data_IF_529154159460
#
_entry.id   IF_529154159460
#
_cell.length_a   1.000
_cell.length_b   1.000
_cell.length_c   1.000
_cell.angle_alpha   90.00
_cell.angle_beta   90.00
_cell.angle_gamma   90.00
#
_symmetry.space_group_name_H-M   'P 1'
#
loop_
_entity.id
_entity.type
_entity.pdbx_description
1 polymer ?
#
# COMPACT_ATOMS: atom_id res chain seq x y z
N UNK A 1 5.78 -22.77 15.77
CA UNK A 1 6.69 -22.51 17.20
C UNK A 1 6.29 -20.66 17.56
N UNK A 2 5.47 -21.03 19.04
CA UNK A 2 4.72 -19.61 18.74
C UNK A 2 5.98 -18.92 19.28
N UNK A 3 6.46 -17.88 19.00
CA UNK A 3 7.02 -16.70 18.80
C UNK A 3 6.82 -15.44 20.49
N UNK A 4 6.12 -16.21 21.21
CA UNK A 4 5.71 -15.62 22.87
C UNK A 4 7.03 -15.15 23.47
N UNK A 5 7.19 -13.84 23.64
CA UNK A 5 8.31 -13.36 24.59
C UNK A 5 8.23 -14.81 26.25
N UNK A 6 9.53 -14.48 26.49
CA UNK A 6 9.35 -15.19 27.69
C UNK A 6 9.51 -14.05 28.53
N UNK A 7 9.76 -12.78 28.62
CA UNK A 7 9.66 -12.35 29.64
C UNK A 7 8.26 -11.70 29.83
N UNK A 8 7.89 -10.58 31.49
CA UNK A 8 6.48 -10.73 31.35
C UNK A 8 7.17 -9.19 32.27
N UNK A 9 6.84 -7.98 31.36
CA UNK A 9 6.55 -7.13 31.61
C UNK A 9 6.13 -5.76 31.53
N UNK A 10 5.84 -4.71 32.66
CA UNK A 10 4.42 -4.21 32.16
C UNK A 10 5.17 -2.46 31.27
N UNK A 11 4.08 -1.80 30.75
CA UNK A 11 4.80 -0.80 29.83
C UNK A 11 5.12 0.21 30.33
N UNK A 12 5.91 0.41 31.49
CA UNK A 12 7.18 0.93 32.14
C UNK A 12 8.25 0.30 32.40
N UNK A 13 8.01 -0.65 32.06
CA UNK A 13 9.57 -2.17 31.73
C UNK A 13 9.79 -2.79 33.45
N UNK A 14 8.85 -2.84 34.12
CA UNK A 14 8.80 -3.44 35.22
C UNK A 14 8.48 -4.69 35.15
N UNK A 15 8.87 -5.37 35.83
CA UNK A 15 8.44 -7.14 36.26
C UNK A 15 7.03 -7.17 36.71
N UNK A 16 6.02 -7.60 35.71
CA UNK A 16 4.56 -7.94 36.93
C UNK A 16 4.47 -8.26 37.94
N UNK A 17 4.04 -7.95 38.77
CA UNK A 17 3.80 -8.92 40.03
C UNK A 17 2.10 -9.31 39.97
N UNK A 18 1.89 -9.96 40.12
CA UNK A 18 -0.05 -10.95 40.47
C UNK A 18 -0.12 -10.87 41.83
N UNK A 19 0.93 -10.91 42.81
CA UNK A 19 0.23 -10.86 44.04
C UNK A 19 -0.23 -9.54 44.74
N UNK A 20 0.57 -7.92 44.02
CA UNK A 20 -0.32 -7.27 43.92
C UNK A 20 -1.60 -6.32 43.03
N UNK A 21 -1.68 -7.27 42.01
CA UNK A 21 -2.85 -7.03 41.37
C UNK A 21 -4.21 -6.98 41.20
N UNK A 22 -4.73 -6.06 41.08
CA UNK A 22 -6.47 -5.64 42.00
C UNK A 22 -7.15 -6.77 40.79
N UNK A 23 -6.76 -7.61 39.72
CA UNK A 23 -7.27 -9.26 39.31
C UNK A 23 -6.90 -10.17 40.29
N UNK A 24 -6.21 -10.20 41.13
CA UNK A 24 -6.15 -11.64 42.01
C UNK A 24 -6.89 -12.48 41.59
N UNK A 25 -8.15 -12.14 41.87
CA UNK A 25 -9.42 -13.13 41.83
C UNK A 25 -9.55 -13.90 40.32
N UNK A 26 -9.74 -12.75 39.28
CA UNK A 26 -9.15 -13.68 37.66
C UNK A 26 -8.10 -14.87 37.38
N UNK A 27 -6.83 -14.35 38.01
CA UNK A 27 -6.00 -15.60 38.34
C UNK A 27 -6.25 -16.92 39.39
N UNK A 28 -7.34 -16.84 40.15
CA UNK A 28 -7.82 -18.13 40.65
C UNK A 28 -8.92 -18.78 39.95
N UNK A 29 -9.41 -17.91 39.37
CA UNK A 29 -10.48 -18.31 37.88
C UNK A 29 -10.11 -18.67 36.45
N UNK A 30 -8.55 -18.86 36.80
CA UNK A 30 -7.84 -19.52 35.36
C UNK A 30 -8.34 -17.71 34.41
N UNK A 31 -8.84 -16.89 34.34
CA UNK A 31 -9.06 -15.78 33.56
C UNK A 31 -8.19 -15.25 32.83
N UNK A 32 -6.89 -14.89 33.92
CA UNK A 32 -5.73 -14.53 33.61
C UNK A 32 -4.16 -15.22 33.76
N UNK A 33 -3.44 -14.92 32.97
CA UNK A 33 -2.18 -16.14 33.32
C UNK A 33 -0.68 -15.03 32.75
N UNK A 34 0.17 -15.36 33.48
CA UNK A 34 0.94 -14.82 33.02
C UNK A 34 1.90 -15.09 32.01
N UNK A 35 2.50 -14.09 31.64
CA UNK A 35 3.34 -14.31 29.84
C UNK A 35 1.89 -14.71 28.77
N UNK A 36 1.30 -15.47 29.01
CA UNK A 36 0.11 -15.88 28.15
C UNK A 36 -1.26 -14.50 28.63
N UNK A 37 -1.92 -13.98 28.99
CA UNK A 37 -2.92 -13.20 29.05
C UNK A 37 -2.61 -12.27 30.28
N UNK A 38 -2.57 -11.31 29.99
CA UNK A 38 -2.41 -9.97 31.46
C UNK A 38 -2.68 -8.61 30.54
N UNK A 39 -3.45 -8.12 31.86
CA UNK A 39 -3.99 -6.18 31.02
C UNK A 39 -2.51 -5.25 31.20
N UNK A 40 -2.00 -5.87 32.58
CA UNK A 40 -0.28 -5.13 32.94
C UNK A 40 0.62 -5.48 32.32
N UNK A 41 0.61 -6.58 30.98
CA UNK A 41 1.37 -6.21 30.36
C UNK A 41 1.75 -5.29 29.05
N UNK A 42 2.91 -4.86 28.80
CA UNK A 42 3.17 -4.35 27.30
C UNK A 42 3.00 -4.67 26.12
N UNK A 43 2.69 -6.00 26.09
CA UNK A 43 2.63 -7.01 24.72
C UNK A 43 0.63 -7.15 24.24
N UNK A 44 0.49 -6.27 23.59
CA UNK A 44 -0.22 -5.82 22.45
C UNK A 44 -1.35 -7.40 22.73
N UNK A 45 -0.46 -8.70 22.64
CA UNK A 45 -1.67 -9.98 21.93
C UNK A 45 -1.77 -10.42 23.39
N UNK A 46 -0.96 -10.20 24.80
CA UNK A 46 -1.35 -10.58 25.96
C UNK A 46 -2.55 -10.12 26.34
N UNK A 47 -2.65 -8.49 25.92
CA UNK A 47 -3.56 -7.71 26.43
C UNK A 47 -5.04 -8.07 25.86
N UNK A 48 -4.38 -8.28 24.40
CA UNK A 48 -6.00 -9.24 23.58
C UNK A 48 -6.80 -10.45 24.10
N UNK A 49 -5.25 -11.08 24.49
CA UNK A 49 -6.00 -12.83 25.40
C UNK A 49 -6.72 -12.62 26.83
N UNK A 50 -6.26 -11.38 27.57
CA UNK A 50 -6.74 -11.33 28.72
C UNK A 50 -8.46 -10.57 27.98
N UNK A 51 -8.20 -9.34 27.27
CA UNK A 51 -9.52 -8.87 27.07
C UNK A 51 -10.69 -9.91 26.67
N UNK A 52 -10.21 -10.64 25.49
CA UNK A 52 -11.00 -12.00 24.84
C UNK A 52 -11.85 -12.41 25.96
N UNK A 53 -11.06 -12.66 26.93
CA UNK A 53 -11.74 -13.77 28.41
C UNK A 53 -12.62 -13.01 29.51
N UNK A 54 -12.30 -11.73 29.31
CA UNK A 54 -12.68 -10.51 30.20
C UNK A 54 -13.70 -9.28 29.43
N UNK A 55 -14.26 -9.80 28.79
CA UNK A 55 -14.59 -8.66 28.26
C UNK A 55 -15.16 -7.28 29.01
N UNK A 56 -16.07 -7.63 29.92
CA UNK A 56 -16.56 -7.33 30.77
C UNK A 56 -15.88 -5.89 31.54
N UNK A 57 -14.46 -5.98 31.88
CA UNK A 57 -13.48 -5.06 32.26
C UNK A 57 -13.41 -4.09 31.05
N UNK A 58 -13.57 -4.10 29.74
CA UNK A 58 -13.05 -3.69 28.93
C UNK A 58 -13.49 -1.76 29.04
N UNK A 59 -14.69 -1.43 29.72
CA UNK A 59 -14.97 -0.43 29.78
C UNK A 59 -14.22 0.60 30.26
N UNK A 60 -13.77 -0.19 31.76
CA UNK A 60 -12.74 0.46 32.82
C UNK A 60 -11.14 0.97 32.26
N UNK A 61 -10.64 0.36 31.48
CA UNK A 61 -9.54 0.44 30.56
C UNK A 61 -9.65 1.60 29.29
N UNK A 62 -10.21 2.12 29.20
CA UNK A 62 -10.91 3.08 28.14
C UNK A 62 -9.29 4.35 28.55
N UNK A 63 -9.58 4.66 29.52
CA UNK A 63 -8.76 5.47 30.33
C UNK A 63 -7.27 5.43 30.58
N UNK A 64 -6.69 4.36 30.40
CA UNK A 64 -5.63 3.78 30.91
C UNK A 64 -3.96 4.70 30.11
N UNK A 65 -3.08 4.58 31.31
CA UNK A 65 -2.46 5.51 31.09
C UNK A 65 -1.16 5.08 29.81
N UNK A 66 -1.09 3.68 29.73
CA UNK A 66 -0.98 2.80 28.48
C UNK A 66 -1.59 3.00 26.91
N UNK A 67 -1.08 4.07 26.28
CA UNK A 67 -1.97 3.69 24.53
C UNK A 67 -2.48 2.22 23.86
N UNK A 68 -1.53 1.46 24.57
CA UNK A 68 -2.11 0.23 23.82
C UNK A 68 -3.64 -0.54 24.77
N UNK A 69 -3.13 -0.79 25.94
CA UNK A 69 -4.07 -1.22 26.86
C UNK A 69 -5.31 -0.37 26.66
N UNK A 70 -5.42 1.31 26.18
CA UNK A 70 -6.90 1.73 25.70
C UNK A 70 -7.19 1.56 24.44
N UNK A 71 -6.05 0.86 23.02
CA UNK A 71 -6.35 0.44 22.13
C UNK A 71 -7.00 -0.93 22.00
N UNK A 72 -6.27 -1.74 22.82
CA UNK A 72 -6.98 -3.23 22.84
C UNK A 72 -8.30 -3.48 23.45
N UNK A 73 -7.92 -2.36 24.68
CA UNK A 73 -9.58 -2.33 25.39
C UNK A 73 -10.81 -1.77 24.67
N UNK A 74 -10.35 -0.97 23.43
CA UNK A 74 -11.48 -0.26 22.46
C UNK A 74 -12.23 -1.52 21.82
N UNK A 75 -11.18 -2.53 21.38
CA UNK A 75 -11.28 -4.06 20.83
C UNK A 75 -12.99 -4.19 21.28
N UNK A 76 -12.85 -4.67 22.55
CA UNK A 76 -13.67 -5.29 23.55
C UNK A 76 -14.84 -4.56 24.24
N UNK A 77 -15.15 -3.11 23.99
CA UNK A 77 -15.22 -2.19 25.52
C UNK A 77 -16.87 -1.67 24.62
N UNK A 78 -17.74 -1.60 25.53
CA UNK A 78 -19.21 -1.27 24.85
C UNK A 78 -19.05 0.19 24.07
N UNK A 79 -19.75 0.05 22.98
CA UNK A 79 -19.25 0.57 21.68
C UNK A 79 -20.07 2.11 21.52
N UNK A 80 -21.00 2.17 22.93
CA UNK A 80 -21.47 3.55 23.26
C UNK A 80 -20.26 4.68 23.93
N UNK A 81 -19.15 3.98 24.54
CA UNK A 81 -18.15 4.90 25.14
C UNK A 81 -16.95 4.89 23.96
N UNK A 82 -16.85 4.40 22.74
CA UNK A 82 -15.65 4.71 21.79
C UNK A 82 -15.89 6.04 21.46
N UNK A 83 -16.69 6.75 21.07
CA UNK A 83 -16.87 8.28 20.40
C UNK A 83 -15.83 8.78 21.23
N UNK A 84 -16.08 8.54 22.53
CA UNK A 84 -14.74 9.79 22.83
C UNK A 84 -13.14 9.24 22.66
N UNK A 85 -12.79 8.16 22.73
CA UNK A 85 -11.28 7.59 21.76
C UNK A 85 -10.85 8.25 20.76
N UNK A 86 -12.23 8.81 19.65
CA UNK A 86 -11.82 9.64 18.36
C UNK A 86 -10.94 11.01 18.60
N UNK A 87 -11.06 11.28 20.11
CA UNK A 87 -10.11 12.61 20.46
C UNK A 87 -8.64 12.02 21.17
N UNK A 88 -8.46 10.69 21.07
CA UNK A 88 -7.12 10.20 21.93
C UNK A 88 -6.12 10.79 21.06
N UNK A 89 -5.13 11.14 22.40
CA UNK A 89 -3.81 11.34 21.45
C UNK A 89 -3.33 10.40 21.00
N UNK A 90 -3.29 9.40 21.27
CA UNK A 90 -2.61 8.43 19.96
C UNK A 90 -3.41 7.68 18.88
N UNK A 91 -2.46 7.32 17.83
CA UNK A 91 -3.19 7.33 16.31
C UNK A 91 -4.26 6.11 16.53
N UNK A 92 -3.18 4.75 17.90
CA UNK A 92 -3.89 3.77 17.43
C UNK A 92 -4.66 3.12 18.24
N UNK A 93 -5.23 4.10 19.47
CA UNK A 93 -6.43 4.10 19.79
C UNK A 93 -7.40 4.72 18.94
N UNK A 94 -7.48 5.52 18.14
CA UNK A 94 -8.48 6.77 17.30
C UNK A 94 -8.55 5.42 16.39
N UNK A 95 -7.89 4.49 15.71
CA UNK A 95 -8.17 3.65 15.13
C UNK A 95 -8.92 2.47 15.66
N UNK A 96 -8.68 2.31 16.55
CA UNK A 96 -8.91 1.01 17.35
C UNK A 96 -10.83 1.01 17.53
N UNK A 97 -11.00 2.62 18.00
CA UNK A 97 -12.42 3.03 18.10
C UNK A 97 -13.07 2.88 16.98
N UNK A 98 -12.67 3.79 15.98
CA UNK A 98 -12.91 4.09 14.52
C UNK A 98 -13.55 2.84 14.09
N UNK A 99 -13.03 1.59 14.33
CA UNK A 99 -13.56 0.63 13.31
C UNK A 99 -14.36 -0.12 13.95
N UNK A 100 -15.23 0.26 14.75
CA UNK A 100 -16.57 -0.25 15.73
C UNK A 100 -17.83 0.37 15.68
N UNK A 101 -17.26 1.30 15.18
CA UNK A 101 -18.22 2.69 15.19
C UNK A 101 -19.30 3.02 14.32
N UNK A 102 -20.42 3.71 13.99
CA UNK A 102 -20.94 3.65 12.77
C UNK A 102 -20.01 4.63 11.77
N UNK A 103 -20.23 4.62 10.14
CA UNK A 103 -19.52 5.24 9.31
C UNK A 103 -19.75 7.33 9.47
N UNK A 104 -20.93 7.28 10.17
CA UNK A 104 -20.57 9.32 10.57
C UNK A 104 -19.79 9.64 11.34
N UNK A 105 -19.39 8.48 12.05
CA UNK A 105 -17.76 8.93 13.25
C UNK A 105 -17.26 8.80 12.67
N UNK A 106 -16.46 8.13 11.14
CA UNK A 106 -15.39 8.16 10.75
C UNK A 106 -15.20 9.45 9.78
N UNK A 107 -16.42 9.71 9.18
CA UNK A 107 -16.29 10.80 8.59
C UNK A 107 -15.17 12.43 8.97
N UNK A 108 -15.19 12.75 10.18
CA UNK A 108 -14.52 13.66 10.49
C UNK A 108 -13.10 12.88 10.62
N UNK A 109 -12.49 11.59 10.61
CA UNK A 109 -11.05 11.29 11.00
C UNK A 109 -10.21 11.02 9.63
N UNK A 110 -11.25 11.46 8.75
CA UNK A 110 -10.85 12.20 7.32
C UNK A 110 -9.77 12.82 6.96
N UNK A 111 -9.50 14.15 8.07
CA UNK A 111 -9.16 15.53 8.15
C UNK A 111 -8.41 14.34 9.69
N UNK A 112 -7.38 13.12 10.28
CA UNK A 112 -6.93 13.06 11.19
C UNK A 112 -5.90 13.90 11.08
N UNK A 113 -5.12 14.33 12.36
CA UNK A 113 -3.77 14.75 11.94
C UNK A 113 -2.63 13.87 11.33
N UNK A 114 -2.88 12.45 12.05
CA UNK A 114 -2.11 11.25 11.78
C UNK A 114 -1.82 10.66 9.94
N UNK A 115 -1.28 10.63 9.51
CA UNK A 115 -1.24 9.78 8.01
C UNK A 115 -1.61 8.56 8.32
N UNK A 116 -1.75 7.84 9.44
CA UNK A 116 -1.92 5.98 9.34
C UNK A 116 -3.60 5.97 9.91
N UNK A 117 -4.03 7.06 10.70
CA UNK A 117 -5.38 7.00 10.66
C UNK A 117 -6.04 7.33 9.01
N UNK A 118 -5.78 8.69 8.44
CA UNK A 118 -6.41 8.76 7.10
C UNK A 118 -6.24 7.99 6.27
N UNK A 119 -4.66 6.82 6.15
CA UNK A 119 -4.66 6.20 5.53
C UNK A 119 -6.10 4.79 5.36
N UNK A 120 -6.25 4.40 6.82
CA UNK A 120 -7.38 3.53 7.38
C UNK A 120 -8.76 4.11 7.08
N UNK A 121 -9.08 5.43 7.05
CA UNK A 121 -10.26 5.97 6.88
C UNK A 121 -10.41 5.59 5.10
N UNK A 122 -9.26 6.14 4.63
CA UNK A 122 -9.67 5.97 3.42
C UNK A 122 -9.82 4.63 2.51
N UNK A 123 -9.53 3.41 3.51
CA UNK A 123 -9.74 2.04 3.44
C UNK A 123 -11.16 1.86 3.39
N UNK A 124 -11.87 2.69 3.94
CA UNK A 124 -13.29 2.08 4.76
C UNK A 124 -14.45 3.29 3.47
N UNK A 125 -13.96 4.65 3.66
CA UNK A 125 -15.37 5.28 3.45
C UNK A 125 -15.61 5.17 1.80
N UNK A 126 -16.97 5.74 1.25
CA UNK A 126 -17.70 5.18 0.71
C UNK A 126 -16.59 6.74 -0.91
N UNK A 127 -17.54 6.56 -2.42
CA UNK A 127 -16.68 7.33 -3.08
C UNK A 127 -17.14 8.51 -2.95
N UNK A 128 -18.08 9.15 -3.06
CA UNK A 128 -18.45 10.56 -2.35
C UNK A 128 -17.58 11.40 -1.13
N UNK A 129 -17.65 9.95 0.18
CA UNK A 129 -16.74 10.34 1.03
C UNK A 129 -15.06 10.44 0.62
N UNK A 130 -14.54 10.07 -0.38
CA UNK A 130 -13.12 9.85 -0.63
C UNK A 130 -12.89 11.15 -1.43
N UNK A 131 -13.69 11.79 -2.44
CA UNK A 131 -13.13 12.74 -3.45
C UNK A 131 -12.28 13.54 -2.53
N UNK A 132 -12.64 14.16 -1.14
CA UNK A 132 -12.21 15.51 -0.49
C UNK A 132 -10.66 14.59 -0.43
N UNK A 133 -10.21 13.27 -0.05
CA UNK A 133 -9.19 12.80 -0.36
C UNK A 133 -8.08 12.48 -1.22
N UNK A 134 -8.52 12.98 -2.71
CA UNK A 134 -8.03 12.85 -3.42
C UNK A 134 -6.34 14.04 -3.65
N UNK A 135 -7.33 15.32 -2.65
CA UNK A 135 -6.04 15.67 -2.68
C UNK A 135 -5.29 15.88 -1.15
N UNK A 136 -5.18 14.46 -0.39
CA UNK A 136 -4.66 14.92 0.77
C UNK A 136 -2.80 15.17 0.39
N UNK A 137 -2.48 15.57 1.60
CA UNK A 137 -0.68 15.77 1.98
C UNK A 137 -0.24 14.95 1.66
N UNK A 138 -0.70 13.55 1.97
CA UNK A 138 0.55 12.24 2.02
C UNK A 138 -0.02 11.55 0.82
N UNK A 139 1.04 11.39 0.35
CA UNK A 139 1.01 10.45 -1.72
C UNK A 139 0.29 9.15 -1.25
N UNK A 140 0.40 8.61 -0.08
CA UNK A 140 0.22 6.97 0.76
C UNK A 140 -1.52 6.96 0.55
N UNK A 141 -1.96 8.25 1.06
CA UNK A 141 -3.03 8.21 1.45
C UNK A 141 -4.56 8.52 -0.31
N UNK A 142 -3.34 9.38 -1.37
CA UNK A 142 -3.80 9.89 -2.48
C UNK A 142 -3.72 8.18 -3.24
N UNK A 143 -2.63 7.37 -2.83
CA UNK A 143 -3.03 6.59 -3.46
C UNK A 143 -3.57 5.22 -3.10
N UNK A 144 -4.05 5.33 -1.90
CA UNK A 144 -5.64 4.02 -1.09
C UNK A 144 -6.14 4.91 -2.25
N UNK A 145 -6.99 5.71 -2.58
CA UNK A 145 -7.74 6.81 -3.01
C UNK A 145 -7.78 6.20 -4.48
N UNK A 146 -6.61 6.32 -4.96
CA UNK A 146 -6.86 5.45 -6.27
C UNK A 146 -6.88 4.23 -6.54
N UNK A 147 -6.70 3.69 -5.48
CA UNK A 147 -7.12 2.16 -5.38
C UNK A 147 -8.01 1.70 -5.17
N UNK A 148 -9.19 2.72 -4.63
CA UNK A 148 -10.67 2.28 -4.19
C UNK A 148 -11.94 3.05 -4.87
N UNK A 149 -11.27 4.29 -5.01
CA UNK A 149 -12.38 5.21 -5.53
C UNK A 149 -12.65 4.51 -6.88
N UNK A 150 -14.17 4.61 -7.42
CA UNK A 150 -15.16 4.24 -8.94
C UNK A 150 -14.24 4.99 -9.62
N UNK A 151 -14.29 4.31 -11.14
CA UNK A 151 -13.17 4.60 -12.36
C UNK A 151 -13.36 6.10 -12.48
N UNK A 152 -15.00 6.72 -12.15
CA UNK A 152 -15.32 8.20 -12.28
C UNK A 152 -14.46 8.99 -11.61
N UNK A 153 -13.98 8.96 -10.57
CA UNK A 153 -12.90 9.68 -9.91
C UNK A 153 -11.41 9.59 -10.00
N UNK A 154 -10.97 8.66 -10.56
CA UNK A 154 -9.54 8.59 -10.97
C UNK A 154 -9.24 9.31 -12.42
N UNK A 155 -9.81 10.78 -12.53
CA UNK A 155 -9.38 11.52 -13.50
C UNK A 155 -8.91 12.67 -12.40
N UNK A 156 -9.53 12.63 -11.52
CA UNK A 156 -8.75 13.87 -10.56
C UNK A 156 -6.94 13.61 -10.17
N UNK A 157 -6.59 12.25 -10.15
CA UNK A 157 -5.65 12.01 -9.72
C UNK A 157 -4.55 11.10 -11.23
N UNK A 158 -5.17 11.92 -12.14
CA UNK A 158 -4.10 11.58 -13.64
C UNK A 158 -2.92 12.45 -13.66
N UNK A 159 -2.81 13.51 -12.88
CA UNK A 159 -1.49 14.47 -12.64
C UNK A 159 -1.17 14.42 -11.32
N UNK A 160 -1.38 13.37 -11.10
CA UNK A 160 -0.51 13.72 -9.28
C UNK A 160 0.98 13.60 -9.35
N UNK A 161 1.36 14.03 -8.25
CA UNK A 161 2.84 14.44 -8.20
C UNK A 161 3.42 12.77 -7.97
N UNK A 162 3.11 12.18 -7.27
CA UNK A 162 3.82 11.26 -7.18
C UNK A 162 3.29 9.67 -8.38
N UNK A 163 4.62 9.29 -8.92
CA UNK A 163 4.18 8.14 -9.87
C UNK A 163 3.54 6.86 -9.18
N UNK A 164 3.83 6.78 -7.63
CA UNK A 164 2.83 5.46 -7.29
C UNK A 164 1.49 5.27 -7.38
N UNK A 165 1.06 7.01 -7.32
CA UNK A 165 -0.63 7.33 -7.42
C UNK A 165 -1.36 6.86 -8.45
N UNK A 166 -0.53 8.18 -9.60
CA UNK A 166 -0.36 7.76 -11.59
C UNK A 166 -0.68 6.25 -12.04
N UNK A 167 0.51 5.45 -11.28
CA UNK A 167 0.15 4.09 -11.89
C UNK A 167 -1.26 3.30 -11.51
N UNK A 168 -1.08 3.51 -9.76
CA UNK A 168 -2.81 3.06 -9.71
C UNK A 168 -3.62 3.51 -10.37
N UNK A 169 -3.69 4.69 -10.97
CA UNK A 169 -4.68 5.27 -11.29
C UNK A 169 -4.76 4.51 -13.41
N UNK A 170 -3.51 4.57 -13.84
CA UNK A 170 -3.53 3.84 -15.15
C UNK A 170 -4.19 2.06 -15.18
N UNK A 171 -3.73 1.82 -14.09
CA UNK A 171 -4.44 0.28 -13.63
C UNK A 171 -5.84 0.14 -13.70
N UNK A 172 -6.55 1.30 -13.50
CA UNK A 172 -7.68 1.28 -13.55
C UNK A 172 -8.93 2.25 -14.15
N UNK A 173 -8.15 3.27 -14.61
CA UNK A 173 -9.26 4.31 -15.03
C UNK A 173 -9.43 3.68 -16.66
N UNK A 174 -10.48 4.84 -17.38
CA UNK A 174 -10.94 4.43 -18.13
C UNK A 174 -10.49 4.47 -19.79
N UNK A 175 -10.97 3.29 -20.63
CA UNK A 175 -9.91 3.35 -22.21
C UNK A 175 -9.43 4.47 -22.57
N UNK A 176 -10.23 5.63 -22.16
CA UNK A 176 -10.45 7.02 -22.64
C UNK A 176 -9.41 7.86 -22.64
N UNK A 177 -8.68 7.54 -21.34
CA UNK A 177 -7.63 7.84 -20.32
C UNK A 177 -6.32 7.94 -20.72
N UNK A 178 -6.07 6.00 -21.59
CA UNK A 178 -5.01 5.49 -21.24
C UNK A 178 -3.80 5.99 -22.54
N UNK A 179 -4.77 6.90 -23.54
CA UNK A 179 -3.51 7.34 -24.21
C UNK A 179 -2.68 8.82 -23.42
N UNK A 180 -3.36 9.10 -22.52
CA UNK A 180 -2.75 9.89 -22.05
C UNK A 180 -1.98 10.15 -20.95
N UNK A 181 -2.09 8.49 -20.18
CA UNK A 181 -1.44 7.79 -19.47
C UNK A 181 -0.21 7.65 -20.06
N UNK A 182 -0.40 6.90 -21.42
CA UNK A 182 0.95 6.43 -22.20
C UNK A 182 1.65 7.18 -22.21
N UNK A 183 2.02 8.80 -22.06
CA UNK A 183 2.63 9.97 -22.00
C UNK A 183 3.41 10.41 -20.56
N UNK A 184 2.74 9.48 -20.12
CA UNK A 184 4.12 9.89 -18.65
C UNK A 184 5.10 9.95 -18.55
N UNK A 185 5.54 10.99 -17.82
CA UNK A 185 7.45 10.74 -17.78
C UNK A 185 7.95 9.20 -17.36
N UNK A 186 7.00 8.35 -16.39
CA UNK A 186 7.19 7.44 -15.43
C UNK A 186 7.04 6.06 -16.73
N UNK A 187 8.18 5.39 -16.70
CA UNK A 187 8.15 3.85 -17.08
C UNK A 187 7.36 3.20 -17.20
N UNK A 188 6.60 2.98 -15.88
CA UNK A 188 6.32 1.93 -15.08
C UNK A 188 4.57 2.23 -15.08
N UNK A 189 4.41 3.46 -15.25
CA UNK A 189 2.80 4.21 -15.65
C UNK A 189 2.77 3.89 -17.14
N UNK A 190 3.64 4.56 -17.56
CA UNK A 190 3.53 4.12 -19.21
C UNK A 190 2.77 2.59 -19.56
N UNK A 191 4.06 1.76 -18.74
CA UNK A 191 3.73 0.23 -18.67
C UNK A 191 2.21 -0.06 -18.94
N UNK A 192 1.39 0.32 -17.00
CA UNK A 192 0.35 0.15 -16.80
C UNK A 192 -0.71 0.52 -17.56
N UNK A 193 -0.27 1.42 -18.68
CA UNK A 193 -1.07 2.13 -19.42
C UNK A 193 -1.30 1.08 -20.87
N UNK A 194 0.06 1.12 -21.63
CA UNK A 194 0.09 0.25 -22.53
C UNK A 194 -0.44 -1.36 -22.71
N UNK A 195 -0.47 -1.98 -21.20
CA UNK A 195 -0.75 -3.25 -21.03
C UNK A 195 -2.83 -3.29 -21.05
N UNK A 196 -3.05 -2.10 -21.04
CA UNK A 196 -4.63 -1.77 -21.22
C UNK A 196 -4.64 -1.63 -22.50
N UNK A 197 -4.19 -0.84 -23.25
CA UNK A 197 -4.43 -0.29 -24.72
C UNK A 197 -4.72 -0.89 -25.41
N UNK A 198 -5.90 -0.64 -26.54
CA UNK A 198 -6.10 -2.13 -27.69
C UNK A 198 -4.76 -1.18 -28.15
N UNK A 199 -4.49 -3.24 -29.44
CA UNK A 199 -3.40 -3.33 -30.51
C UNK A 199 -3.23 -1.72 -31.20
N UNK A 200 -4.09 -1.42 -31.87
CA UNK A 200 -3.84 -0.10 -32.89
C UNK A 200 -3.56 0.95 -32.22
N UNK A 201 -3.75 1.27 -30.54
CA UNK A 201 -2.95 2.15 -30.28
C UNK A 201 -1.74 1.97 -29.67
N UNK A 202 -1.47 0.64 -29.52
CA UNK A 202 -0.02 0.64 -29.17
C UNK A 202 0.94 0.78 -30.07
N UNK A 203 0.66 0.88 -31.51
CA UNK A 203 1.52 1.68 -32.27
C UNK A 203 2.45 2.98 -31.74
N UNK A 204 1.53 4.00 -31.12
CA UNK A 204 2.75 5.15 -30.70
C UNK A 204 3.48 4.88 -29.86
N UNK A 205 3.56 3.79 -29.35
CA UNK A 205 4.80 3.18 -28.09
C UNK A 205 5.55 2.08 -28.61
N UNK A 206 5.71 2.55 -30.61
CA UNK A 206 6.96 1.31 -30.71
C UNK A 206 7.93 1.61 -30.64
N UNK A 207 8.44 3.16 -30.28
CA UNK A 207 9.69 3.72 -30.14
C UNK A 207 9.62 4.07 -28.84
N UNK A 208 9.29 3.85 -27.53
CA UNK A 208 9.18 4.08 -26.30
C UNK A 208 10.52 3.45 -25.82
N UNK A 209 11.09 4.80 -25.01
CA UNK A 209 12.61 4.36 -24.69
C UNK A 209 12.45 3.12 -23.59
N UNK A 210 12.08 2.64 -22.74
CA UNK A 210 11.37 1.39 -21.75
C UNK A 210 11.01 0.30 -22.48
N UNK A 211 12.24 -0.65 -23.05
CA UNK A 211 12.53 -1.82 -23.87
C UNK A 211 10.90 -2.54 -23.31
N UNK A 212 10.88 -2.40 -22.04
CA UNK A 212 9.37 -3.51 -21.23
C UNK A 212 8.08 -2.92 -22.23
N UNK A 213 8.29 -1.62 -22.21
CA UNK A 213 6.82 -1.27 -23.30
C UNK A 213 6.75 -1.60 -24.95
N UNK A 214 8.14 -1.41 -25.15
CA UNK A 214 8.12 -1.85 -26.82
C UNK A 214 8.06 -3.35 -26.90
N UNK A 215 8.60 -4.25 -26.04
CA UNK A 215 7.90 -5.59 -25.44
C UNK A 215 6.59 -5.80 -25.44
N UNK A 216 6.06 -5.06 -24.64
CA UNK A 216 4.41 -5.40 -24.36
C UNK A 216 3.66 -4.84 -25.93
N UNK A 217 4.37 -3.95 -26.61
CA UNK A 217 3.52 -3.57 -28.05
C UNK A 217 3.68 -4.63 -29.09
N UNK A 218 4.83 -5.65 -29.20
CA UNK A 218 5.38 -5.99 -30.02
C UNK A 218 4.56 -7.45 -29.68
N UNK A 219 4.20 -7.95 -28.48
CA UNK A 219 3.48 -9.15 -27.90
C UNK A 219 2.03 -9.18 -28.48
N UNK A 220 1.79 -8.02 -28.72
CA UNK A 220 0.09 -8.29 -29.16
C UNK A 220 -0.10 -7.37 -30.40
N UNK A 221 0.82 -6.37 -31.21
CA UNK A 221 0.35 -5.94 -32.42
C UNK A 221 0.22 -7.11 -33.30
N UNK A 222 0.14 -6.33 -34.79
CA UNK A 222 0.35 -7.22 -36.10
C UNK A 222 1.61 -6.99 -36.28
N UNK A 223 1.78 -8.99 -37.11
CA UNK A 223 3.47 -8.62 -37.20
C UNK A 223 3.87 -8.13 -38.30
N UNK A 224 2.91 -7.67 -39.42
CA UNK A 224 3.51 -6.85 -40.67
C UNK A 224 4.26 -5.09 -39.47
N UNK A 225 3.60 -5.22 -38.54
CA UNK A 225 4.13 -3.88 -37.92
C UNK A 225 5.27 -4.11 -36.97
N UNK A 226 5.71 -4.91 -37.29
CA UNK A 226 6.58 -5.42 -36.09
C UNK A 226 8.34 -5.31 -36.69
N UNK A 227 8.14 -4.97 -38.09
CA UNK A 227 9.56 -4.80 -38.70
C UNK A 227 10.19 -3.81 -38.41
N UNK A 228 10.10 -2.58 -37.71
CA UNK A 228 11.00 -1.82 -36.89
C UNK A 228 11.57 -2.60 -35.55
N UNK A 229 11.12 -3.25 -34.67
CA UNK A 229 12.10 -4.10 -33.70
C UNK A 229 12.47 -5.28 -33.88
N UNK A 230 12.30 -5.69 -35.45
CA UNK A 230 13.68 -7.37 -35.59
C UNK A 230 14.99 -6.73 -34.79
N UNK A 231 15.48 -5.53 -34.88
CA UNK A 231 16.57 -4.89 -34.68
C UNK A 231 16.80 -4.13 -33.52
N UNK A 232 15.90 -4.05 -32.52
CA UNK A 232 15.55 -3.32 -31.47
C UNK A 232 17.16 -3.54 -30.92
N UNK A 233 17.27 -2.73 -30.05
CA UNK A 233 18.60 -2.87 -28.74
C UNK A 233 18.44 -3.86 -27.84
N UNK A 234 17.09 -4.10 -27.49
CA UNK A 234 17.23 -5.01 -26.38
C UNK A 234 16.51 -6.21 -26.87
N UNK A 235 17.38 -8.07 -26.26
CA UNK A 235 17.14 -8.84 -26.85
C UNK A 235 15.95 -9.48 -27.02
N UNK A 236 15.75 -9.03 -26.01
CA UNK A 236 14.31 -10.05 -25.16
C UNK A 236 13.14 -9.68 -26.30
N UNK A 237 13.06 -8.29 -26.31
CA UNK A 237 12.43 -7.62 -27.58
C UNK A 237 12.23 -8.23 -29.19
N UNK A 238 13.91 -8.05 -29.24
CA UNK A 238 14.16 -8.95 -30.65
C UNK A 238 14.19 -10.27 -30.91
N UNK A 239 13.97 -11.09 -29.89
CA UNK A 239 13.94 -12.51 -29.68
C UNK A 239 11.77 -13.04 -29.68
N UNK A 240 11.30 -12.07 -29.31
CA UNK A 240 9.88 -11.94 -28.96
C UNK A 240 9.12 -11.75 -30.74
N UNK A 241 9.95 -10.52 -31.66
CA UNK A 241 9.76 -10.11 -32.83
C UNK A 241 9.81 -11.52 -33.64
N UNK A 242 11.13 -11.56 -33.84
CA UNK A 242 11.50 -12.79 -34.86
C UNK A 242 10.74 -14.21 -34.25
N UNK A 243 10.52 -14.43 -33.39
CA UNK A 243 9.60 -15.75 -32.96
C UNK A 243 8.05 -15.36 -33.67
N UNK A 244 7.73 -14.48 -33.61
CA UNK A 244 6.14 -13.92 -33.88
C UNK A 244 6.38 -13.68 -35.27
N UNK A 245 7.19 -13.19 -36.18
CA UNK A 245 7.22 -12.98 -37.31
C UNK A 245 7.86 -14.22 -38.40
N UNK A 246 8.40 -14.90 -37.98
CA UNK A 246 9.14 -16.25 -38.66
C UNK A 246 10.55 -15.92 -39.33
N UNK A 247 11.52 -14.42 -38.17
CA UNK A 247 11.88 -13.99 -39.17
C UNK A 247 13.71 -14.37 -38.88
N UNK A 248 14.33 -15.52 -39.73
CA UNK A 248 15.30 -16.02 -39.64
C UNK A 248 16.88 -15.48 -40.02
N UNK A 249 16.51 -13.96 -40.56
CA UNK A 249 17.93 -13.38 -40.90
C UNK A 249 18.64 -13.26 -39.85
N UNK A 250 20.51 -12.87 -40.30
CA UNK A 250 21.61 -12.49 -39.29
C UNK A 250 20.81 -11.32 -39.23
N UNK A 251 21.71 -10.74 -37.59
CA UNK A 251 21.13 -9.33 -37.26
C UNK A 251 21.90 -8.69 -38.34
N UNK A 252 21.36 -7.64 -38.66
CA UNK A 252 22.06 -6.45 -39.71
C UNK A 252 23.15 -5.93 -38.39
N UNK A 253 24.70 -6.04 -38.52
CA UNK A 253 25.43 -5.41 -38.04
C UNK A 253 25.54 -3.72 -38.29
N UNK A 254 24.48 -3.15 -37.48
CA UNK A 254 24.98 -1.81 -37.39
C UNK A 254 25.82 -1.11 -37.37
N UNK A 255 26.29 0.28 -37.93
CA UNK A 255 27.38 0.88 -37.98
C UNK A 255 28.13 1.24 -36.88
N UNK A 256 29.28 0.49 -36.78
CA UNK A 256 29.76 0.85 -35.50
C UNK A 256 30.62 1.84 -35.65
N UNK A 257 30.15 2.42 -34.01
CA UNK A 257 30.39 3.63 -33.38
C UNK A 257 31.98 4.20 -33.59
N UNK A 258 31.95 5.46 -34.84
CA UNK A 258 33.61 5.71 -34.85
C UNK A 258 33.92 6.31 -34.18
N UNK A 259 33.98 6.03 -32.44
CA UNK A 259 34.50 6.71 -32.00
C UNK A 259 35.44 5.48 -30.32
N UNK A 260 36.30 4.91 -30.93
CA UNK A 260 36.81 4.46 -30.12
C UNK A 260 38.52 5.22 -30.82
N UNK A 261 38.85 6.08 -29.47
CA UNK A 261 40.28 6.51 -29.46
C UNK A 261 41.24 5.38 -29.47
N UNK A 262 42.24 5.31 -29.91
CA UNK A 262 43.62 4.01 -29.46
C UNK A 262 43.95 4.56 -28.10
N UNK A 263 43.93 3.75 -27.51
CA UNK A 263 44.52 3.48 -26.27
C UNK A 263 46.25 4.28 -26.04
N UNK A 264 46.66 5.01 -25.88
CA UNK A 264 48.56 5.27 -25.54
C UNK A 264 48.84 4.57 -25.08
N UNK A 265 49.63 3.47 -25.06
CA UNK A 265 51.12 3.22 -24.53
C UNK A 265 52.03 3.75 -23.52
N UNK A 266 52.36 3.52 -22.49
CA UNK A 266 52.84 4.07 -20.96
C UNK A 266 54.30 4.30 -21.93
N UNK A 267 54.82 5.41 -22.23
CA UNK A 267 56.58 5.53 -22.22
C UNK A 267 57.19 5.69 -20.68
N UNK A 268 58.31 4.83 -20.51
CA UNK A 268 59.32 5.24 -19.09
C UNK A 268 59.03 6.26 -18.43
#
# INVERSE_FOLDING_TARGET
>A
MTTDIDEARDWQGNDIDCASCPHRDLLAAGRCELKKACVKDRYARRLERFFQQNRALADQYLDHPYFETRAVAAGYATVFLLPKLLGDPDETVRWSAARRLPKRYLLPLRNDPHREVRIRIASVLSDDDLRPMASDADYYVRQIVAKRASPGLLPLLVLDPDSGVRREVARRIGPEWLAQMAMDKDGDVRLEAARRMSPGRLLALLDDPDWRIRYEVASRVDTYELSRLLDDPDPLVRELVRSRTGFTGAPRSGPASPNAKPATEPSS
#
